data_IF_139878161976
#
_entry.id   IF_139878161976
#
_cell.length_a   1.000
_cell.length_b   1.000
_cell.length_c   1.000
_cell.angle_alpha   90.00
_cell.angle_beta   90.00
_cell.angle_gamma   90.00
#
_symmetry.space_group_name_H-M   'P 1'
#
loop_
_entity.id
_entity.type
_entity.pdbx_description
1 polymer ?
#
# COMPACT_ATOMS: atom_id res chain seq x y z
N UNK A 1 13.40 -11.65 -1.78
CA UNK A 1 14.06 -11.99 -3.87
C UNK A 1 13.76 -10.30 -4.27
N UNK A 2 14.41 -9.42 -4.60
CA UNK A 2 13.98 -8.21 -5.35
C UNK A 2 13.71 -8.84 -7.11
N UNK A 3 13.82 -7.87 -7.95
CA UNK A 3 13.37 -8.17 -9.30
C UNK A 3 14.27 -8.97 -10.10
N UNK A 4 15.44 -9.35 -9.48
CA UNK A 4 16.36 -10.08 -10.77
C UNK A 4 16.05 -12.17 -10.39
N UNK A 5 15.48 -12.10 -9.73
CA UNK A 5 15.24 -13.84 -9.55
C UNK A 5 16.50 -14.36 -9.35
N UNK A 6 17.26 -14.07 -8.99
CA UNK A 6 18.21 -14.68 -8.21
C UNK A 6 17.91 -14.31 -6.71
N UNK A 7 18.08 -14.95 -5.22
CA UNK A 7 18.22 -15.04 -3.97
C UNK A 7 19.60 -14.49 -4.08
N UNK A 8 19.41 -13.15 -3.13
CA UNK A 8 20.72 -12.62 -2.33
C UNK A 8 20.39 -12.92 -0.76
N UNK A 9 21.41 -13.43 -0.22
CA UNK A 9 21.41 -13.77 1.01
C UNK A 9 22.17 -12.21 1.61
N UNK A 10 20.85 -11.48 2.50
CA UNK A 10 21.32 -10.28 3.37
C UNK A 10 22.23 -10.70 4.65
N UNK A 11 23.01 -10.03 4.84
CA UNK A 11 23.96 -10.53 6.26
C UNK A 11 23.13 -9.91 7.08
N UNK A 12 22.50 -9.97 8.17
CA UNK A 12 22.40 -8.94 8.95
C UNK A 12 23.03 -9.72 10.63
N UNK A 13 23.92 -8.39 11.22
CA UNK A 13 24.20 -8.78 12.54
C UNK A 13 23.46 -8.48 13.84
N UNK A 14 23.73 -9.10 14.83
CA UNK A 14 22.68 -8.65 16.02
C UNK A 14 22.51 -7.65 16.55
N UNK A 15 23.88 -6.73 16.12
CA UNK A 15 23.53 -5.03 16.39
C UNK A 15 22.48 -4.70 15.29
N UNK A 16 22.10 -5.38 14.27
CA UNK A 16 21.18 -4.35 13.41
C UNK A 16 19.91 -4.55 13.85
N UNK A 17 19.69 -6.12 14.68
CA UNK A 17 18.79 -6.50 15.43
C UNK A 17 17.94 -5.33 16.23
N UNK A 18 19.14 -5.67 16.91
CA UNK A 18 18.87 -5.21 18.76
C UNK A 18 18.36 -3.62 18.52
N UNK A 19 19.50 -3.22 17.55
CA UNK A 19 18.99 -1.89 17.09
C UNK A 19 17.41 -1.25 17.12
N UNK A 20 16.87 -2.43 16.57
CA UNK A 20 15.42 -1.88 15.99
C UNK A 20 14.47 -2.11 17.74
N UNK A 21 15.12 -2.99 18.54
CA UNK A 21 14.26 -3.41 19.78
C UNK A 21 14.43 -1.67 20.20
N UNK A 22 15.14 -1.22 20.26
CA UNK A 22 15.53 0.23 20.64
C UNK A 22 14.58 1.32 20.54
N UNK A 23 14.65 1.37 19.27
CA UNK A 23 13.72 1.93 18.16
C UNK A 23 12.31 1.75 18.74
N UNK A 24 11.84 0.22 18.70
CA UNK A 24 10.22 -0.06 19.25
C UNK A 24 9.81 0.43 20.30
N UNK A 25 11.13 0.24 21.31
CA UNK A 25 11.01 0.20 22.91
C UNK A 25 10.91 2.50 23.03
N UNK A 26 10.78 2.90 22.38
CA UNK A 26 10.69 4.78 22.37
C UNK A 26 9.32 5.10 22.12
N UNK A 27 8.79 4.13 20.79
CA UNK A 27 7.22 4.31 20.68
C UNK A 27 6.28 3.52 21.11
N UNK A 28 6.28 1.95 21.04
CA UNK A 28 5.68 1.26 21.67
C UNK A 28 5.57 0.50 23.09
N UNK A 29 4.55 0.71 23.79
CA UNK A 29 5.08 -0.05 25.30
C UNK A 29 4.20 -0.98 24.52
N UNK A 30 5.23 -2.48 24.56
CA UNK A 30 5.28 -3.71 24.99
C UNK A 30 5.44 -4.47 25.92
N UNK A 31 4.38 -5.26 26.72
CA UNK A 31 4.57 -5.83 27.57
C UNK A 31 4.88 -7.32 28.07
N UNK A 32 5.00 -8.00 29.54
CA UNK A 32 4.38 -9.24 28.99
C UNK A 32 2.95 -9.40 29.19
N UNK A 33 2.19 -8.76 29.49
CA UNK A 33 0.88 -8.91 29.61
C UNK A 33 -0.15 -9.07 28.03
N UNK A 34 1.20 -8.57 27.12
CA UNK A 34 0.71 -8.47 25.74
C UNK A 34 0.90 -9.75 25.07
N UNK A 35 -0.22 -10.08 23.74
CA UNK A 35 -0.38 -10.87 23.39
C UNK A 35 -0.28 -11.25 21.57
N UNK A 36 0.89 -11.43 20.93
CA UNK A 36 0.98 -11.39 19.31
C UNK A 36 0.22 -12.69 18.74
N UNK A 37 0.05 -12.54 17.22
CA UNK A 37 -0.71 -13.73 16.54
C UNK A 37 0.69 -13.31 15.40
N UNK A 38 1.58 -14.50 15.36
CA UNK A 38 2.32 -14.81 14.23
C UNK A 38 1.50 -15.68 13.13
N UNK A 39 1.63 -15.01 11.84
CA UNK A 39 0.66 -15.82 10.75
C UNK A 39 1.89 -15.68 9.54
N UNK A 40 2.67 -14.47 9.63
CA UNK A 40 3.91 -14.32 8.54
C UNK A 40 5.17 -15.74 8.34
N UNK A 41 5.69 -15.72 7.26
CA UNK A 41 6.61 -16.57 7.43
C UNK A 41 7.74 -15.85 8.36
N UNK A 42 8.58 -16.93 9.34
CA UNK A 42 9.79 -16.46 10.17
C UNK A 42 10.96 -16.48 8.78
N UNK A 43 10.74 -16.84 7.66
CA UNK A 43 11.73 -16.27 6.88
C UNK A 43 11.85 -15.23 6.16
N UNK A 44 10.75 -14.28 6.26
CA UNK A 44 10.41 -12.78 6.11
C UNK A 44 11.54 -11.87 7.65
N UNK A 45 12.07 -11.19 7.46
CA UNK A 45 13.11 -10.51 8.43
C UNK A 45 11.33 -9.35 9.30
N UNK A 46 10.56 -9.22 8.59
CA UNK A 46 9.60 -8.30 9.15
C UNK A 46 8.93 -8.89 10.30
N UNK A 47 8.61 -10.07 10.28
CA UNK A 47 8.03 -11.30 11.46
C UNK A 47 9.08 -11.35 12.19
N UNK A 48 10.29 -12.13 11.97
CA UNK A 48 11.24 -12.44 12.31
C UNK A 48 11.53 -11.89 13.40
N UNK A 49 11.62 -10.60 13.04
CA UNK A 49 12.70 -9.28 13.89
C UNK A 49 11.22 -8.75 15.16
N UNK A 50 10.25 -9.09 14.63
CA UNK A 50 8.64 -8.91 15.82
C UNK A 50 8.87 -9.77 16.78
N UNK A 51 8.66 -11.22 16.27
CA UNK A 51 8.93 -12.35 17.46
C UNK A 51 10.13 -12.47 18.49
N UNK A 52 11.01 -11.73 17.74
CA UNK A 52 12.36 -11.54 18.38
C UNK A 52 12.00 -10.56 19.38
N UNK A 53 11.70 -9.41 19.15
CA UNK A 53 10.94 -8.37 20.24
C UNK A 53 10.29 -8.71 21.27
N UNK A 54 9.12 -9.31 20.67
CA UNK A 54 8.04 -9.92 21.48
C UNK A 54 8.57 -10.97 22.48
N UNK A 55 9.34 -11.98 22.39
CA UNK A 55 10.16 -12.39 23.36
C UNK A 55 10.75 -11.70 24.12
N UNK A 56 11.65 -10.56 24.05
CA UNK A 56 12.39 -9.50 24.39
C UNK A 56 11.72 -8.96 25.96
N UNK A 57 10.37 -8.60 25.12
CA UNK A 57 9.25 -7.76 25.85
C UNK A 57 8.75 -9.02 27.09
N UNK A 58 9.20 -10.49 27.04
CA UNK A 58 8.42 -11.36 28.08
C UNK A 58 7.25 -11.08 27.25
N UNK A 59 6.38 -10.82 26.14
CA UNK A 59 4.70 -11.16 25.58
C UNK A 59 4.83 -12.51 25.37
N UNK A 60 3.41 -13.02 25.27
CA UNK A 60 3.32 -14.21 24.19
C UNK A 60 2.88 -13.92 23.00
N UNK A 61 3.61 -15.11 21.95
CA UNK A 61 3.78 -15.23 20.91
C UNK A 61 3.00 -16.81 20.04
N UNK A 62 1.47 -16.23 19.70
CA UNK A 62 1.10 -17.57 19.03
C UNK A 62 1.41 -17.87 17.95
N UNK A 63 1.70 -18.51 17.13
CA UNK A 63 2.06 -19.48 15.91
C UNK A 63 1.05 -20.00 15.61
N UNK A 64 0.32 -19.45 13.93
CA UNK A 64 -0.33 -19.69 13.29
C UNK A 64 -0.15 -20.97 12.24
N UNK A 65 -0.05 -22.22 11.93
CA UNK A 65 -0.04 -22.75 10.86
C UNK A 65 -0.26 -22.37 9.76
N UNK A 66 -1.75 -22.36 9.41
CA UNK A 66 -2.45 -21.85 8.82
C UNK A 66 -3.06 -20.65 8.42
N UNK A 67 -1.79 -19.44 7.67
CA UNK A 67 -2.35 -18.28 7.72
C UNK A 67 -4.08 -17.77 7.20
N UNK A 68 -4.41 -18.87 6.17
CA UNK A 68 -6.22 -18.31 5.73
C UNK A 68 -6.71 -18.48 6.80
N UNK A 69 -5.99 -19.14 8.09
CA UNK A 69 -7.60 -19.07 9.09
C UNK A 69 -7.13 -17.83 10.48
N UNK A 70 -6.35 -16.92 9.82
CA UNK A 70 -5.91 -15.75 10.31
C UNK A 70 -6.93 -15.16 11.11
N UNK A 71 -8.03 -14.86 10.69
CA UNK A 71 -9.37 -14.51 11.04
C UNK A 71 -10.20 -15.14 12.20
N UNK A 72 -10.22 -16.22 12.05
CA UNK A 72 -10.73 -17.11 12.97
C UNK A 72 -10.16 -17.21 14.07
N UNK A 73 -8.40 -17.25 14.37
CA UNK A 73 -7.19 -16.85 15.16
C UNK A 73 -7.68 -16.21 16.13
N UNK A 74 -7.83 -15.03 14.95
CA UNK A 74 -7.81 -13.38 15.89
C UNK A 74 -9.25 -13.75 16.99
N UNK A 75 -9.93 -14.48 16.66
CA UNK A 75 -11.25 -14.77 18.11
C UNK A 75 -10.76 -14.93 19.20
N UNK A 76 -10.02 -16.44 18.67
CA UNK A 76 -9.32 -16.67 19.99
C UNK A 76 -8.29 -16.50 20.45
N UNK A 77 -6.93 -16.22 20.16
CA UNK A 77 -5.75 -15.84 20.97
C UNK A 77 -6.41 -14.10 21.16
N UNK A 78 -7.41 -13.34 20.36
CA UNK A 78 -7.27 -11.94 20.57
C UNK A 78 -6.09 -11.31 20.76
N UNK A 79 -5.25 -11.16 19.85
CA UNK A 79 -3.73 -10.33 19.94
C UNK A 79 -4.37 -8.91 20.41
N UNK A 80 -3.08 -8.22 21.37
CA UNK A 80 -3.14 -6.91 21.94
C UNK A 80 -2.33 -5.98 20.78
N UNK A 81 -1.17 -7.14 20.45
CA UNK A 81 -0.16 -6.26 19.35
C UNK A 81 0.11 -7.61 18.35
N UNK A 82 0.31 -6.17 16.96
CA UNK A 82 0.67 -7.65 15.60
C UNK A 82 1.31 -6.80 14.64
N UNK A 83 2.64 -7.26 14.01
CA UNK A 83 2.40 -7.19 12.83
C UNK A 83 1.68 -7.54 11.57
N UNK A 84 1.51 -6.93 10.39
CA UNK A 84 0.76 -7.71 9.36
C UNK A 84 0.93 -7.03 8.55
N UNK A 85 0.70 -7.28 6.58
CA UNK A 85 0.51 -6.92 6.02
C UNK A 85 -0.97 -6.06 5.48
N UNK A 86 -0.53 -5.45 4.16
CA UNK A 86 -2.27 -4.51 4.02
C UNK A 86 -3.29 -5.26 3.57
N UNK A 87 -3.00 -6.19 2.82
CA UNK A 87 -3.77 -7.50 2.78
C UNK A 87 -4.98 -7.85 3.63
N UNK A 88 -5.08 -8.45 5.01
CA UNK A 88 -5.23 -8.10 5.94
C UNK A 88 -6.52 -7.37 6.29
N UNK A 89 -5.69 -5.86 6.54
CA UNK A 89 -6.99 -5.12 6.78
C UNK A 89 -7.94 -4.51 5.67
N UNK A 90 -7.40 -4.46 4.64
CA UNK A 90 -8.17 -4.93 3.24
C UNK A 90 -9.05 -5.88 2.83
N UNK A 91 -9.02 -7.05 3.22
CA UNK A 91 -9.96 -7.98 3.58
C UNK A 91 -10.71 -7.98 4.12
N UNK A 92 -10.63 -7.61 5.63
CA UNK A 92 -11.25 -7.33 6.57
C UNK A 92 -12.48 -6.06 6.72
N UNK A 93 -11.82 -5.34 6.07
CA UNK A 93 -12.59 -3.85 5.38
C UNK A 93 -13.56 -4.19 4.24
N UNK A 94 -13.19 -4.81 3.61
CA UNK A 94 -14.05 -5.49 2.40
C UNK A 94 -14.86 -6.48 3.26
N UNK A 95 -14.80 -7.09 4.22
CA UNK A 95 -15.68 -8.29 5.13
C UNK A 95 -16.40 -7.22 5.56
N UNK A 96 -16.16 -6.52 6.46
CA UNK A 96 -17.08 -5.11 7.26
C UNK A 96 -18.09 -4.46 6.07
N UNK A 97 -17.69 -4.18 4.84
CA UNK A 97 -17.88 -3.10 3.80
C UNK A 97 -19.42 -4.04 2.98
N UNK A 98 -18.90 -5.10 2.81
CA UNK A 98 -20.62 -6.20 2.14
C UNK A 98 -21.31 -6.27 3.15
N UNK A 99 -20.51 -6.38 4.39
CA UNK A 99 -21.71 -7.17 5.58
C UNK A 99 -22.43 -5.84 5.57
N UNK A 100 -21.81 -4.77 5.88
CA UNK A 100 -23.09 -3.21 5.80
C UNK A 100 -24.07 -3.40 4.51
N UNK A 101 -23.16 -3.26 3.64
CA UNK A 101 -24.06 -3.46 2.09
C UNK A 101 -25.39 -4.31 1.86
N UNK A 102 -25.26 -5.19 2.24
CA UNK A 102 -26.61 -6.61 2.48
C UNK A 102 -27.29 -6.14 3.53
N UNK A 103 -27.01 -5.20 4.62
CA UNK A 103 -27.70 -4.73 5.56
C UNK A 103 -28.81 -3.56 4.98
N UNK A 104 -29.79 -3.34 6.14
CA UNK A 104 -31.06 -2.56 5.47
C UNK A 104 -30.29 -1.49 5.12
N UNK A 105 -31.18 -0.43 4.69
CA UNK A 105 -30.82 0.86 4.85
C UNK A 105 -30.74 1.98 5.98
N UNK A 106 -31.46 1.59 7.00
CA UNK A 106 -31.10 1.55 8.50
C UNK A 106 -29.89 1.53 9.12
N UNK A 107 -29.63 0.01 8.89
CA UNK A 107 -27.96 -0.55 9.12
C UNK A 107 -27.04 0.15 8.18
N UNK A 108 -27.10 0.24 7.43
CA UNK A 108 -25.90 1.23 6.81
C UNK A 108 -25.97 2.52 7.12
N UNK A 109 -27.32 3.33 7.04
CA UNK A 109 -27.10 4.92 7.88
C UNK A 109 -26.79 4.43 9.03
N UNK A 110 -26.62 4.01 10.16
CA UNK A 110 -26.33 3.27 11.63
C UNK A 110 -24.85 3.39 11.82
N UNK A 111 -24.18 2.62 10.51
CA UNK A 111 -23.17 2.36 10.32
C UNK A 111 -22.04 3.56 10.11
N UNK A 112 -22.46 3.89 9.02
CA UNK A 112 -21.61 5.44 8.33
C UNK A 112 -21.70 6.29 9.57
N UNK A 113 -23.21 6.76 10.45
CA UNK A 113 -23.13 7.47 11.44
C UNK A 113 -21.90 7.37 12.77
N UNK A 114 -22.22 6.36 13.07
CA UNK A 114 -21.10 5.40 13.85
C UNK A 114 -19.86 5.17 13.81
N UNK A 115 -19.08 5.41 12.25
CA UNK A 115 -17.88 5.64 11.94
C UNK A 115 -17.66 7.19 11.55
N UNK A 116 -18.56 7.90 10.84
CA UNK A 116 -17.96 9.43 11.80
C UNK A 116 -18.56 9.79 12.83
N UNK A 117 -18.74 9.49 13.92
CA UNK A 117 -18.66 9.27 15.36
C UNK A 117 -17.57 9.54 16.08
N UNK A 118 -16.82 8.02 15.27
CA UNK A 118 -15.82 7.68 16.23
C UNK A 118 -14.55 8.27 15.62
N UNK A 119 -14.72 8.85 13.93
CA UNK A 119 -13.62 9.15 13.35
C UNK A 119 -13.77 10.84 14.30
N UNK A 120 -14.90 12.01 14.37
CA UNK A 120 -14.49 12.81 15.17
C UNK A 120 -14.67 13.13 16.67
N UNK A 121 -14.38 11.85 17.25
CA UNK A 121 -13.87 11.76 18.95
C UNK A 121 -12.39 11.30 18.90
N UNK A 122 -12.02 10.02 17.67
CA UNK A 122 -10.26 10.27 17.98
C UNK A 122 -9.68 11.11 17.54
N UNK A 123 -9.95 11.91 16.44
CA UNK A 123 -9.42 13.40 16.57
C UNK A 123 -9.45 14.29 17.18
N UNK A 124 -10.71 14.35 18.01
CA UNK A 124 -10.95 15.23 19.08
C UNK A 124 -9.74 14.84 20.70
N UNK A 125 -9.69 13.41 20.49
CA UNK A 125 -9.09 13.02 21.85
C UNK A 125 -7.20 13.21 21.88
N UNK A 126 -7.02 13.71 19.96
CA UNK A 126 -5.47 14.03 19.91
C UNK A 126 -5.64 15.58 19.57
N UNK A 127 -6.44 16.56 20.17
CA UNK A 127 -6.50 18.14 20.51
C UNK A 127 -7.12 18.42 18.58
N UNK A 128 -7.48 17.84 17.89
CA UNK A 128 -7.91 18.20 16.23
C UNK A 128 -9.39 18.18 16.29
N UNK A 129 -9.67 19.33 16.19
CA UNK A 129 -11.26 19.38 16.64
C UNK A 129 -11.83 19.63 17.89
N UNK A 130 -13.55 19.63 17.48
CA UNK A 130 -14.48 20.26 18.70
C UNK A 130 -14.64 18.96 19.48
N UNK A 131 -13.96 18.70 20.64
CA UNK A 131 -14.41 17.56 21.66
C UNK A 131 -15.88 17.75 22.24
N UNK A 132 -15.65 17.31 23.71
CA UNK A 132 -16.91 17.09 24.69
C UNK A 132 -17.73 16.47 25.23
N UNK A 133 -18.41 16.31 26.24
CA UNK A 133 -19.58 15.56 26.93
C UNK A 133 -20.66 14.86 25.90
N UNK A 134 -20.83 15.67 24.84
CA UNK A 134 -21.92 15.44 23.84
C UNK A 134 -21.39 14.12 22.88
N UNK A 135 -20.22 14.58 22.57
CA UNK A 135 -19.10 13.69 21.67
C UNK A 135 -19.25 12.36 22.13
N UNK A 136 -18.74 12.82 23.43
CA UNK A 136 -18.08 11.37 24.08
C UNK A 136 -19.49 10.54 24.50
N UNK A 137 -20.79 10.79 24.54
CA UNK A 137 -21.60 10.05 24.66
C UNK A 137 -22.16 9.47 23.30
N UNK A 138 -22.10 10.32 22.28
CA UNK A 138 -22.13 9.61 20.69
C UNK A 138 -21.65 8.60 20.90
N UNK A 139 -20.28 9.07 21.00
CA UNK A 139 -19.37 7.95 21.09
C UNK A 139 -19.33 6.50 21.39
N UNK A 140 -20.09 6.91 22.83
CA UNK A 140 -20.34 5.58 23.63
C UNK A 140 -21.45 4.72 22.62
N UNK A 141 -22.29 5.09 22.54
CA UNK A 141 -23.68 4.68 22.08
C UNK A 141 -23.22 3.92 20.48
N UNK A 142 -22.06 4.41 19.65
CA UNK A 142 -21.86 4.12 18.61
C UNK A 142 -20.72 3.40 18.55
N UNK A 143 -19.94 3.02 19.73
CA UNK A 143 -19.62 2.33 20.08
C UNK A 143 -20.06 0.53 20.25
N UNK A 144 -21.26 1.52 21.69
CA UNK A 144 -21.66 -0.41 21.45
C UNK A 144 -22.67 -0.56 20.83
N UNK A 145 -23.46 0.31 19.95
CA UNK A 145 -24.14 -0.40 18.77
C UNK A 145 -23.43 -0.67 17.32
N UNK A 146 -21.88 -0.45 16.88
CA UNK A 146 -21.74 -0.74 15.56
C UNK A 146 -19.63 -0.53 16.12
N UNK A 147 -19.17 0.12 16.89
CA UNK A 147 -17.87 0.19 16.51
C UNK A 147 -17.01 -0.97 16.69
N UNK A 148 -17.19 -1.80 18.24
CA UNK A 148 -16.76 -2.81 18.87
C UNK A 148 -17.06 -3.77 17.99
N UNK A 149 -18.00 -4.66 17.11
CA UNK A 149 -17.91 -5.51 16.54
C UNK A 149 -17.23 -5.43 15.14
N UNK A 150 -16.38 -4.17 14.56
CA UNK A 150 -15.57 -4.26 13.52
C UNK A 150 -14.27 -4.16 14.39
N UNK A 151 -14.30 -4.10 16.61
CA UNK A 151 -12.84 -4.70 16.83
C UNK A 151 -13.17 -6.01 17.00
N UNK A 152 -14.39 -6.81 17.46
CA UNK A 152 -13.88 -8.19 17.50
C UNK A 152 -13.74 -8.71 16.95
N UNK A 153 -14.03 -8.39 15.23
CA UNK A 153 -14.07 -9.77 14.16
C UNK A 153 -11.97 -9.81 14.31
N UNK A 154 -11.39 -8.37 15.30
CA UNK A 154 -9.99 -8.30 15.08
C UNK A 154 -9.46 -8.80 16.53
N UNK A 155 -10.24 -9.67 17.33
CA UNK A 155 -10.03 -9.93 18.58
C UNK A 155 -9.90 -9.03 19.87
N UNK A 156 -11.14 -8.02 19.43
CA UNK A 156 -11.55 -7.11 20.55
C UNK A 156 -10.52 -5.72 20.54
N UNK A 157 -10.12 -5.23 22.26
CA UNK A 157 -9.30 -4.16 22.30
C UNK A 157 -7.99 -4.16 21.64
N UNK A 158 -6.98 -3.11 21.23
CA UNK A 158 -5.84 -3.04 20.98
C UNK A 158 -4.84 -2.57 21.43
N UNK A 159 -3.52 -2.80 22.12
CA UNK A 159 -2.37 -1.60 21.72
C UNK A 159 -2.05 -1.06 20.62
N UNK A 160 -1.87 -1.73 19.68
CA UNK A 160 -1.35 -1.26 18.44
C UNK A 160 -1.17 -2.52 17.32
N UNK A 161 -1.65 -1.96 16.12
CA UNK A 161 -1.20 -2.69 14.80
C UNK A 161 -0.50 -2.01 13.75
N UNK A 162 0.41 -3.38 13.04
CA UNK A 162 1.53 -2.35 12.42
C UNK A 162 1.19 -3.15 10.99
N UNK A 163 1.17 -2.05 9.76
CA UNK A 163 1.34 -2.61 8.32
C UNK A 163 2.40 -2.65 7.75
N UNK A 164 2.88 -3.42 7.22
CA UNK A 164 4.15 -3.25 6.42
C UNK A 164 4.54 -3.89 5.58
N UNK A 165 5.53 -3.89 4.10
CA UNK A 165 5.86 -4.70 3.03
C UNK A 165 5.06 -4.55 1.51
N UNK A 166 4.16 -3.41 2.07
CA UNK A 166 3.29 -3.23 0.89
C UNK A 166 2.67 -1.38 1.61
N UNK A 167 2.12 -0.80 0.73
CA UNK A 167 1.17 0.42 0.79
C UNK A 167 -0.12 0.21 1.23
N UNK A 168 -0.79 0.53 1.85
CA UNK A 168 -2.11 1.00 2.74
C UNK A 168 -3.02 1.79 2.18
N UNK A 169 -4.04 2.17 2.06
CA UNK A 169 -4.57 3.31 1.29
C UNK A 169 -5.03 3.99 2.98
N UNK A 170 -4.87 5.37 2.28
CA UNK A 170 -5.34 6.12 3.75
C UNK A 170 -6.52 6.16 4.03
N UNK A 171 -7.39 6.20 3.22
CA UNK A 171 -9.06 6.00 3.49
C UNK A 171 -8.69 4.54 4.00
N UNK A 172 -8.54 3.46 4.31
CA UNK A 172 -8.38 1.75 4.68
C UNK A 172 -8.13 2.37 6.44
N UNK A 173 -6.33 3.04 6.55
CA UNK A 173 -5.82 3.89 7.85
C UNK A 173 -7.05 4.39 8.06
N UNK A 174 -7.65 5.68 7.80
CA UNK A 174 -8.50 6.47 8.25
C UNK A 174 -9.95 5.74 8.68
N UNK A 175 -10.36 4.60 8.57
CA UNK A 175 -11.78 3.66 8.55
C UNK A 175 -11.20 2.64 9.67
N UNK A 176 -10.18 2.35 9.93
CA UNK A 176 -9.46 1.70 11.50
C UNK A 176 -9.10 2.33 12.32
N UNK A 177 -8.76 3.93 11.99
CA UNK A 177 -8.77 4.85 12.96
C UNK A 177 -10.11 5.07 13.45
N UNK A 178 -10.89 4.88 13.16
CA UNK A 178 -12.31 5.45 12.98
C UNK A 178 -13.33 4.85 13.76
N UNK A 179 -12.46 3.49 13.68
CA UNK A 179 -13.51 2.33 14.91
C UNK A 179 -12.36 2.11 16.29
N UNK A 180 -11.16 3.26 16.18
CA UNK A 180 -10.84 3.19 17.68
C UNK A 180 -9.66 2.34 17.88
N UNK A 181 -9.06 2.09 16.06
CA UNK A 181 -7.56 1.10 16.27
C UNK A 181 -6.59 1.44 15.35
N UNK A 182 -6.07 2.19 15.62
CA UNK A 182 -4.71 2.91 15.13
C UNK A 182 -3.46 1.48 14.48
N UNK A 183 -3.67 1.76 12.85
CA UNK A 183 -3.12 0.89 12.52
C UNK A 183 -1.80 1.50 12.29
N UNK A 184 -0.52 1.19 12.22
CA UNK A 184 1.05 1.82 12.23
C UNK A 184 1.73 1.41 10.88
N UNK A 185 1.42 2.10 10.15
CA UNK A 185 2.07 1.96 8.89
C UNK A 185 3.53 2.25 8.94
N UNK A 186 4.49 1.14 8.30
CA UNK A 186 5.83 1.28 8.47
C UNK A 186 6.60 0.75 7.11
N UNK A 187 7.79 1.56 6.79
CA UNK A 187 9.17 0.91 5.99
C UNK A 187 10.20 0.80 5.92
N UNK A 188 10.62 -0.28 5.04
CA UNK A 188 12.24 -0.61 4.97
C UNK A 188 12.06 -2.09 4.54
N UNK A 189 12.71 -2.28 4.22
CA UNK A 189 13.74 -3.45 3.32
C UNK A 189 14.17 -4.57 4.31
N UNK A 190 14.36 -5.71 3.67
CA UNK A 190 15.46 -7.18 4.18
C UNK A 190 16.70 -6.84 4.78
N UNK A 191 17.27 -5.36 4.09
CA UNK A 191 18.61 -4.75 4.01
C UNK A 191 18.83 -3.45 5.26
N UNK A 192 17.30 -3.17 5.86
CA UNK A 192 17.62 -2.61 7.10
C UNK A 192 16.75 -3.12 8.11
N UNK A 193 16.49 -4.52 7.79
CA UNK A 193 16.41 -5.14 9.65
C UNK A 193 15.30 -4.97 10.54
N UNK A 194 14.28 -4.72 10.02
CA UNK A 194 13.60 -4.47 8.61
C UNK A 194 12.82 -2.63 8.53
N UNK A 195 13.22 -2.28 9.87
CA UNK A 195 12.47 -0.89 9.77
C UNK A 195 13.18 0.88 9.82
N UNK A 196 13.03 1.66 8.61
CA UNK A 196 13.54 2.37 8.38
C UNK A 196 12.74 3.58 8.96
N UNK A 197 11.54 3.80 8.87
CA UNK A 197 10.42 4.55 9.39
C UNK A 197 9.20 3.55 9.98
N UNK A 198 8.55 4.48 10.57
CA UNK A 198 7.21 3.98 11.47
C UNK A 198 6.41 5.15 11.60
N UNK A 199 4.90 4.81 11.66
CA UNK A 199 4.00 5.80 12.26
C UNK A 199 3.95 5.22 13.95
N UNK A 200 3.88 6.02 14.60
CA UNK A 200 3.46 5.50 16.49
C UNK A 200 2.00 6.31 16.40
N UNK A 201 1.60 5.60 17.74
CA UNK A 201 0.66 6.31 18.15
C UNK A 201 0.85 7.77 19.13
N UNK A 202 2.00 8.26 19.19
CA UNK A 202 2.46 9.71 18.99
C UNK A 202 2.45 10.42 17.77
N UNK A 203 2.99 10.18 16.95
CA UNK A 203 3.57 10.27 15.33
C UNK A 203 3.07 9.49 14.28
N UNK A 204 1.92 10.45 13.72
CA UNK A 204 1.21 9.09 12.39
C UNK A 204 0.86 10.53 11.53
N UNK A 205 0.79 10.02 10.28
CA UNK A 205 -0.10 10.77 8.80
C UNK A 205 -0.40 9.88 7.79
N UNK A 206 -1.75 9.82 7.76
CA UNK A 206 -2.35 8.93 6.73
C UNK A 206 -1.89 9.03 5.43
N UNK A 207 -1.39 7.98 4.77
CA UNK A 207 -0.65 7.71 3.49
C UNK A 207 0.86 7.83 3.52
N UNK A 208 1.24 7.59 4.63
CA UNK A 208 3.19 8.17 4.84
C UNK A 208 3.12 6.96 5.67
N UNK A 209 4.46 6.56 5.49
CA UNK A 209 5.09 5.16 6.61
C UNK A 209 5.91 6.08 7.75
N UNK A 210 5.82 7.09 7.78
CA UNK A 210 5.98 8.06 9.08
C UNK A 210 6.98 8.29 8.94
N UNK A 211 7.68 8.55 10.13
CA UNK A 211 9.56 9.19 10.77
C UNK A 211 10.59 8.24 10.61
N UNK A 212 11.96 8.46 10.49
CA UNK A 212 12.57 8.26 10.78
C UNK A 212 12.99 7.41 11.99
N UNK A 213 13.24 6.07 12.19
CA UNK A 213 13.40 5.57 13.51
C UNK A 213 14.30 6.42 13.89
N UNK A 214 15.41 6.18 15.75
CA UNK A 214 16.11 7.08 16.14
C UNK A 214 17.59 6.21 15.54
N UNK A 215 18.25 7.21 15.38
CA UNK A 215 19.96 6.87 14.55
C UNK A 215 19.82 6.22 13.25
N UNK A 216 18.85 6.52 12.68
CA UNK A 216 17.96 6.33 10.91
C UNK A 216 18.07 7.40 10.28
N UNK A 217 19.58 7.65 9.86
CA UNK A 217 19.15 8.76 8.64
C UNK A 217 18.84 8.65 7.25
N UNK A 218 18.29 8.98 7.29
CA UNK A 218 17.26 9.34 5.78
C UNK A 218 17.70 9.97 4.85
N UNK A 219 17.92 10.55 3.77
CA UNK A 219 18.27 11.18 2.50
C UNK A 219 17.32 11.08 1.65
N UNK A 220 16.70 11.89 1.01
CA UNK A 220 16.50 11.79 -0.66
C UNK A 220 17.38 12.35 -1.48
N UNK A 221 17.85 11.21 -2.49
CA UNK A 221 18.62 11.91 -3.65
C UNK A 221 18.03 12.50 -4.62
N UNK A 222 18.61 13.11 -5.46
CA UNK A 222 18.19 14.35 -6.94
C UNK A 222 17.05 13.61 -7.63
N UNK A 223 17.52 12.43 -7.68
CA UNK A 223 16.91 11.33 -8.66
C UNK A 223 15.13 10.95 -8.08
N UNK A 224 14.76 11.32 -6.88
CA UNK A 224 13.86 11.05 -5.34
C UNK A 224 14.42 9.47 -5.12
N UNK A 225 15.36 9.55 -5.07
CA UNK A 225 15.67 7.93 -4.29
C UNK A 225 16.25 8.10 -2.53
N UNK A 226 15.53 7.27 -1.93
CA UNK A 226 15.67 6.86 -0.59
C UNK A 226 16.73 6.60 0.10
N UNK A 227 17.71 6.99 0.69
CA UNK A 227 19.47 7.06 0.88
C UNK A 227 19.04 6.47 2.64
N UNK A 228 19.87 5.58 3.01
CA UNK A 228 19.51 5.45 4.36
C UNK A 228 20.98 4.72 4.97
N UNK A 229 20.96 5.57 5.73
CA UNK A 229 22.23 5.47 7.15
C UNK A 229 22.18 5.48 8.08
N UNK A 230 22.48 3.70 8.77
CA UNK A 230 21.40 3.37 10.31
C UNK A 230 22.44 2.25 10.92
N UNK A 231 22.65 1.99 12.09
CA UNK A 231 22.79 0.79 12.77
C UNK A 231 22.25 -0.24 12.02
N UNK A 232 20.83 -0.41 11.76
CA UNK A 232 20.42 -1.38 11.04
C UNK A 232 20.10 -1.73 10.06
N UNK A 233 21.54 -1.11 8.99
CA UNK A 233 21.76 -1.64 7.70
C UNK A 233 22.50 -2.28 7.44
N UNK A 234 22.21 -3.72 6.45
CA UNK A 234 23.03 -5.11 6.51
C UNK A 234 24.69 -4.48 6.08
N UNK A 235 25.38 -5.75 6.96
CA UNK A 235 26.97 -5.72 6.02
C UNK A 235 26.94 -6.02 4.55
N UNK A 236 25.99 -6.01 3.60
CA UNK A 236 25.74 -6.47 2.26
C UNK A 236 25.57 -7.88 2.26
N UNK A 237 25.94 -8.54 0.61
CA UNK A 237 25.18 -9.47 0.55
C UNK A 237 25.95 -10.81 0.49
N UNK A 238 25.94 -11.85 1.49
CA UNK A 238 26.83 -13.00 1.51
C UNK A 238 27.34 -13.94 0.04
N UNK A 239 28.99 -13.96 0.10
CA UNK A 239 29.32 -14.01 -1.39
C UNK A 239 29.17 -13.36 -2.33
N UNK A 240 28.52 -12.18 -2.26
CA UNK A 240 28.28 -11.33 -3.45
C UNK A 240 29.05 -9.73 -3.10
N UNK A 241 29.94 -10.11 -3.50
CA UNK A 241 31.24 -8.38 -3.33
C UNK A 241 30.54 -7.28 -4.10
N UNK A 242 30.23 -7.66 -5.55
CA UNK A 242 30.19 -6.70 -6.51
C UNK A 242 28.40 -5.98 -6.45
N UNK A 243 27.88 -6.72 -5.60
CA UNK A 243 26.70 -6.44 -5.60
C UNK A 243 26.77 -5.77 -4.34
N UNK A 244 27.05 -6.28 -3.21
CA UNK A 244 27.12 -5.03 -1.80
C UNK A 244 27.83 -3.68 -2.57
N UNK A 245 28.71 -3.80 -2.94
CA UNK A 245 29.29 -2.46 -3.12
C UNK A 245 28.49 -1.72 -4.31
N UNK A 246 27.94 -2.17 -5.16
CA UNK A 246 26.65 -1.38 -5.85
C UNK A 246 25.87 -1.23 -5.08
N UNK A 247 25.38 -1.41 -3.91
CA UNK A 247 24.48 -1.02 -2.74
C UNK A 247 24.67 -0.01 -1.87
N UNK A 248 26.02 0.31 -1.85
CA UNK A 248 26.14 1.47 -1.13
C UNK A 248 27.30 2.60 -1.60
N UNK A 249 26.94 3.87 -1.48
CA UNK A 249 28.02 4.81 -1.80
C UNK A 249 28.28 5.77 -1.04
N UNK A 250 29.04 6.51 -0.60
CA UNK A 250 29.73 6.97 0.41
C UNK A 250 29.01 7.11 1.73
N UNK A 251 29.07 5.68 2.54
CA UNK A 251 28.51 4.87 3.60
C UNK A 251 26.60 4.92 3.62
N UNK A 252 26.31 5.71 2.71
CA UNK A 252 24.76 5.51 2.24
C UNK A 252 24.14 3.91 1.71
N UNK A 253 23.63 3.88 1.98
CA UNK A 253 22.40 2.58 1.12
C UNK A 253 21.79 3.13 -0.08
N UNK A 254 21.45 2.46 -1.07
CA UNK A 254 20.86 2.18 -1.71
C UNK A 254 19.48 1.46 -1.94
N UNK A 255 17.96 2.35 -1.20
CA UNK A 255 17.07 1.38 -1.13
C UNK A 255 16.47 1.05 -2.14
N UNK A 256 16.81 1.88 -3.69
CA UNK A 256 16.21 1.54 -4.40
C UNK A 256 14.79 1.71 -4.81
N UNK A 257 14.26 2.13 -3.92
CA UNK A 257 12.54 3.11 -3.21
C UNK A 257 13.06 4.06 -3.42
N UNK A 258 11.68 4.81 -4.17
CA UNK A 258 11.15 6.95 -4.28
C UNK A 258 10.57 7.47 -3.20
N UNK A 259 10.51 8.43 -2.49
CA UNK A 259 9.72 8.94 -1.71
C UNK A 259 10.01 10.72 -1.58
N UNK A 260 9.06 11.14 -0.68
CA UNK A 260 9.55 12.01 -0.74
C UNK A 260 9.14 12.54 1.00
N UNK A 261 9.95 13.43 1.85
CA UNK A 261 9.52 13.82 3.17
C UNK A 261 8.65 15.33 2.92
N UNK A 262 7.40 15.17 3.42
CA UNK A 262 6.45 16.25 3.76
C UNK A 262 6.90 17.47 5.14
N UNK A 263 6.57 18.58 5.02
CA UNK A 263 7.08 19.56 5.85
C UNK A 263 7.07 19.13 7.47
N UNK A 264 6.19 17.88 8.06
CA UNK A 264 6.30 17.43 8.68
C UNK A 264 7.40 16.63 9.32
N UNK A 265 7.96 15.80 8.49
CA UNK A 265 8.79 15.15 8.51
C UNK A 265 8.54 13.68 8.25
N UNK A 266 7.54 13.25 7.75
CA UNK A 266 6.79 11.87 7.48
C UNK A 266 7.30 11.89 5.95
N UNK A 267 7.66 10.59 6.00
CA UNK A 267 7.80 9.75 4.17
C UNK A 267 6.97 9.23 3.86
N UNK A 268 6.64 9.31 2.91
CA UNK A 268 5.94 9.26 1.67
C UNK A 268 6.49 8.11 0.86
N UNK A 269 6.14 6.56 0.27
CA UNK A 269 6.71 5.99 -0.85
C UNK A 269 5.67 6.66 -2.10
N UNK A 270 6.53 6.41 -3.42
CA UNK A 270 6.02 6.88 -4.23
C UNK A 270 5.91 6.05 -5.70
N UNK A 271 7.16 5.35 -5.19
CA UNK A 271 7.59 4.10 -6.56
C UNK A 271 9.05 3.42 -6.30
N UNK A 272 9.17 2.42 -6.96
CA UNK A 272 10.59 1.69 -6.93
C UNK A 272 11.46 2.66 -8.40
N UNK A 273 12.54 2.72 -8.14
CA UNK A 273 13.63 3.20 -8.73
C UNK A 273 13.42 2.57 -10.45
N UNK A 274 13.63 1.17 -10.31
CA UNK A 274 13.61 0.33 -11.39
C UNK A 274 12.40 0.41 -12.27
N UNK A 275 11.12 0.79 -11.74
CA UNK A 275 10.00 0.73 -11.84
C UNK A 275 9.74 2.12 -12.78
N UNK A 276 10.36 3.02 -11.89
CA UNK A 276 10.16 4.36 -12.65
C UNK A 276 10.15 4.65 -14.38
N UNK A 277 9.67 5.43 -15.04
CA UNK A 277 9.14 5.72 -16.41
C UNK A 277 10.07 7.17 -16.48
N UNK A 278 11.16 6.90 -17.05
CA UNK A 278 11.92 8.17 -17.34
C UNK A 278 11.93 8.27 -18.85
N UNK A 279 10.99 9.54 -19.38
CA UNK A 279 11.21 9.97 -20.19
C UNK A 279 11.51 10.11 -21.12
N UNK A 280 11.88 10.44 -22.70
CA UNK A 280 13.02 10.83 -23.58
C UNK A 280 13.17 12.33 -22.94
N UNK A 281 12.52 12.88 -22.60
CA UNK A 281 12.97 14.45 -21.86
C UNK A 281 13.66 14.74 -20.12
N UNK A 282 14.34 13.19 -19.83
CA UNK A 282 14.50 12.61 -18.88
C UNK A 282 13.71 13.35 -17.33
N UNK A 283 12.73 13.24 -17.50
CA UNK A 283 11.41 13.28 -16.64
C UNK A 283 10.83 12.20 -16.05
N UNK A 284 11.58 11.73 -14.54
CA UNK A 284 11.18 10.90 -13.90
C UNK A 284 9.51 10.48 -13.40
N UNK A 285 8.93 9.73 -13.73
CA UNK A 285 7.14 9.53 -13.34
C UNK A 285 7.18 8.21 -12.42
N UNK A 286 7.00 8.16 -11.50
CA UNK A 286 6.22 7.25 -10.49
C UNK A 286 4.68 6.34 -11.21
N UNK A 287 4.83 5.60 -12.12
CA UNK A 287 3.95 4.65 -12.86
C UNK A 287 2.58 4.52 -11.96
N UNK A 288 3.15 4.17 -10.69
CA UNK A 288 1.83 3.66 -9.51
C UNK A 288 1.38 4.83 -9.27
N UNK A 289 1.97 6.56 -9.62
CA UNK A 289 1.04 7.51 -8.84
C UNK A 289 -0.23 7.93 -10.24
N UNK A 290 0.41 7.71 -11.05
CA UNK A 290 -0.30 7.77 -12.65
C UNK A 290 -1.69 6.63 -12.23
N UNK A 291 -1.11 5.72 -12.36
CA UNK A 291 -2.39 4.02 -11.93
C UNK A 291 -3.23 4.37 -11.29
N UNK A 292 -2.91 4.95 -9.73
CA UNK A 292 -3.84 5.38 -8.78
C UNK A 292 -4.76 6.20 -8.75
N UNK A 293 -4.61 7.45 -9.60
CA UNK A 293 -5.47 8.28 -9.82
C UNK A 293 -6.34 7.87 -10.73
N UNK A 294 -6.32 6.98 -11.87
CA UNK A 294 -6.88 6.54 -12.67
C UNK A 294 -7.57 5.13 -12.10
N UNK A 295 -7.34 4.53 -11.43
CA UNK A 295 -8.12 3.19 -11.36
C UNK A 295 -8.96 3.78 -10.32
N UNK A 296 -9.45 4.78 -9.58
CA UNK A 296 -10.46 4.85 -9.12
C UNK A 296 -11.76 5.55 -9.91
N UNK A 297 -11.64 5.45 -11.42
CA UNK A 297 -12.84 5.46 -12.53
C UNK A 297 -13.48 3.63 -12.39
N UNK A 298 -14.65 3.97 -12.02
CA UNK A 298 -15.65 2.40 -12.19
C UNK A 298 -15.45 2.23 -13.44
N UNK A 299 -15.12 2.55 -14.41
CA UNK A 299 -14.92 2.47 -16.19
C UNK A 299 -13.73 1.43 -16.32
N UNK A 300 -12.66 1.42 -15.80
CA UNK A 300 -11.48 1.41 -15.66
C UNK A 300 -11.01 -0.20 -14.49
N UNK A 301 -10.97 -0.75 -15.20
CA UNK A 301 -10.67 -2.69 -14.28
C UNK A 301 -9.05 -2.66 -14.02
N UNK A 302 -8.43 -1.97 -15.43
CA UNK A 302 -6.99 -2.37 -15.00
C UNK A 302 -6.44 -1.20 -16.08
N UNK A 303 -5.61 -0.69 -15.15
CA UNK A 303 -4.41 0.50 -15.66
C UNK A 303 -3.04 0.55 -15.98
N UNK A 304 -2.10 0.68 -16.87
CA UNK A 304 -0.77 0.39 -17.00
C UNK A 304 0.12 1.66 -17.55
N UNK A 305 0.47 2.69 -16.87
CA UNK A 305 0.94 3.68 -17.50
C UNK A 305 2.24 3.26 -17.87
N UNK A 306 2.57 3.48 -19.48
CA UNK A 306 3.36 3.89 -20.32
C UNK A 306 4.48 4.73 -20.77
N UNK A 307 5.79 4.98 -20.88
CA UNK A 307 6.63 6.31 -21.29
C UNK A 307 7.57 6.37 -21.19
N UNK A 308 8.62 4.94 -20.84
CA UNK A 308 9.62 4.49 -20.31
C UNK A 308 10.59 4.80 -22.01
N UNK A 309 11.50 5.83 -22.09
CA UNK A 309 11.83 6.62 -22.86
C UNK A 309 11.18 7.11 -24.30
N UNK A 310 9.91 7.62 -23.91
CA UNK A 310 9.08 8.29 -24.86
C UNK A 310 8.65 9.58 -24.37
N UNK A 311 8.34 10.63 -25.25
CA UNK A 311 7.85 12.07 -25.24
C UNK A 311 7.14 12.19 -24.42
N UNK A 312 6.06 11.28 -24.33
CA UNK A 312 4.95 11.17 -23.03
C UNK A 312 4.41 9.98 -22.69
N UNK A 313 3.81 10.40 -21.23
CA UNK A 313 2.90 9.26 -20.88
C UNK A 313 1.92 8.86 -21.71
N UNK A 314 1.74 7.35 -22.15
CA UNK A 314 0.38 6.64 -22.68
C UNK A 314 -0.19 5.62 -21.62
N UNK A 315 -1.31 4.91 -22.19
CA UNK A 315 -1.43 4.52 -21.18
C UNK A 315 -2.53 2.84 -21.75
N UNK A 316 -2.28 1.74 -21.49
CA UNK A 316 -2.80 0.55 -21.70
C UNK A 316 -4.19 0.39 -20.48
N UNK A 317 -5.15 0.29 -20.74
CA UNK A 317 -6.64 0.33 -20.09
C UNK A 317 -7.13 -0.97 -20.57
N UNK A 318 -7.74 -1.39 -19.54
CA UNK A 318 -8.23 -3.21 -19.69
C UNK A 318 -9.38 -2.26 -18.94
N UNK A 319 -10.82 -2.16 -20.08
CA UNK A 319 -12.30 -1.72 -19.40
C UNK A 319 -13.06 -2.71 -18.48
N UNK A 320 -13.55 -1.70 -17.37
CA UNK A 320 -14.40 -2.84 -16.60
C UNK A 320 -15.89 -2.96 -17.70
N UNK A 321 -15.80 -4.14 -18.33
CA UNK A 321 -16.65 -4.83 -19.30
C UNK A 321 -18.06 -4.89 -18.85
N UNK A 322 -18.58 -4.72 -17.77
CA UNK A 322 -19.75 -5.12 -16.91
C UNK A 322 -20.31 -3.61 -17.24
N UNK A 323 -19.58 -2.65 -17.00
CA UNK A 323 -19.99 -1.55 -17.08
C UNK A 323 -19.77 -0.61 -18.25
N UNK A 324 -19.08 -0.67 -19.36
CA UNK A 324 -19.00 -0.70 -20.20
C UNK A 324 -20.13 -1.55 -21.43
N UNK A 325 -20.26 -2.91 -21.34
CA UNK A 325 -21.63 -3.11 -21.99
C UNK A 325 -22.87 -2.32 -21.95
N UNK A 326 -23.17 -1.94 -20.42
CA UNK A 326 -24.21 -1.38 -19.76
C UNK A 326 -24.08 0.15 -20.25
N UNK A 327 -23.27 1.05 -20.58
CA UNK A 327 -23.08 2.01 -20.80
C UNK A 327 -23.31 2.13 -22.53
N UNK A 328 -22.62 0.75 -22.92
CA UNK A 328 -22.95 1.28 -24.63
C UNK A 328 -24.73 0.69 -25.07
N UNK A 329 -25.25 -0.17 -23.89
CA UNK A 329 -26.57 -0.51 -24.36
C UNK A 329 -27.59 0.78 -24.27
N UNK A 330 -27.31 1.74 -23.44
CA UNK A 330 -27.68 2.58 -22.77
C UNK A 330 -27.65 3.91 -23.74
N UNK A 331 -26.40 4.11 -24.28
CA UNK A 331 -26.42 5.15 -25.46
C UNK A 331 -26.44 4.56 -27.04
N UNK A 332 -26.99 3.14 -27.37
CA UNK A 332 -27.61 2.97 -28.52
C UNK A 332 -26.44 2.35 -29.46
N UNK A 333 -25.55 1.62 -28.74
CA UNK A 333 -23.79 1.55 -29.35
C UNK A 333 -24.44 -0.10 -29.61
N UNK A 334 -23.99 -0.55 -30.95
CA UNK A 334 -24.16 -1.75 -31.42
C UNK A 334 -22.83 -2.52 -31.48
N UNK A 335 -22.60 -3.73 -31.39
CA UNK A 335 -21.32 -4.14 -31.12
C UNK A 335 -21.19 -5.38 -31.19
N UNK A 336 -20.48 -6.61 -32.38
CA UNK A 336 -20.64 -7.88 -31.76
C UNK A 336 -19.92 -8.83 -30.44
N UNK A 337 -18.94 -7.75 -30.40
CA UNK A 337 -18.12 -8.20 -29.43
C UNK A 337 -17.01 -7.52 -28.68
N UNK A 338 -16.30 -7.48 -27.95
CA UNK A 338 -15.24 -6.56 -27.17
C UNK A 338 -14.16 -6.04 -27.69
N UNK A 339 -13.65 -6.51 -28.76
CA UNK A 339 -13.10 -5.98 -29.51
C UNK A 339 -13.58 -4.93 -30.42
N UNK A 340 -14.58 -5.18 -31.04
CA UNK A 340 -15.00 -4.22 -31.76
C UNK A 340 -15.89 -2.85 -30.64
N UNK A 341 -16.56 -3.18 -29.53
CA UNK A 341 -16.94 -2.35 -28.30
C UNK A 341 -15.62 -1.46 -28.35
N UNK A 342 -14.64 -1.58 -28.37
CA UNK A 342 -13.12 -0.58 -27.61
C UNK A 342 -12.40 -0.16 -28.58
N UNK A 343 -13.01 0.02 -29.83
CA UNK A 343 -12.61 0.69 -31.20
C UNK A 343 -13.49 1.49 -31.92
N UNK A 344 -14.90 1.42 -31.18
CA UNK A 344 -15.90 2.51 -31.44
C UNK A 344 -15.71 3.99 -30.76
N UNK A 345 -15.82 5.06 -32.01
CA UNK A 345 -15.26 6.15 -31.94
C UNK A 345 -16.00 6.88 -30.32
N UNK A 346 -17.10 6.45 -30.33
CA UNK A 346 -18.02 6.91 -28.97
C UNK A 346 -17.27 6.79 -27.51
N UNK A 347 -16.92 5.01 -27.59
CA UNK A 347 -16.59 4.73 -26.65
C UNK A 347 -14.82 5.22 -26.08
N UNK A 348 -14.41 5.49 -27.17
CA UNK A 348 -13.17 6.49 -27.13
C UNK A 348 -12.83 7.50 -26.47
N UNK A 349 -14.11 7.82 -27.04
CA UNK A 349 -14.51 9.71 -26.87
C UNK A 349 -14.36 9.49 -25.26
N UNK A 350 -15.53 9.20 -24.80
CA UNK A 350 -16.27 8.52 -23.46
C UNK A 350 -14.37 8.18 -22.64
N UNK A 351 -13.77 7.46 -23.25
CA UNK A 351 -12.50 7.13 -22.01
C UNK A 351 -11.52 8.53 -22.41
N UNK A 352 -11.36 8.99 -23.15
CA UNK A 352 -11.27 10.25 -23.21
C UNK A 352 -11.54 11.42 -22.15
N UNK A 353 -12.77 11.39 -22.38
CA UNK A 353 -13.21 12.29 -21.19
C UNK A 353 -12.79 11.84 -19.93
N UNK A 354 -13.04 10.62 -19.47
CA UNK A 354 -12.72 10.03 -18.03
C UNK A 354 -11.11 10.25 -17.60
N UNK A 355 -10.65 10.18 -18.64
CA UNK A 355 -8.58 10.63 -18.48
C UNK A 355 -8.81 12.23 -18.13
N UNK A 356 -9.01 12.93 -18.92
CA UNK A 356 -9.25 14.38 -19.15
C UNK A 356 -9.62 14.91 -17.65
N UNK A 357 -10.54 14.12 -17.56
CA UNK A 357 -11.45 14.58 -15.63
C UNK A 357 -10.93 14.88 -14.57
N UNK A 358 -9.63 14.05 -14.56
CA UNK A 358 -8.90 13.21 -12.97
C UNK A 358 -7.57 13.67 -14.09
N UNK A 359 -6.78 14.31 -14.84
CA UNK A 359 -5.86 14.93 -15.70
C UNK A 359 -5.09 16.07 -14.68
N UNK A 360 -5.88 16.41 -13.47
CA UNK A 360 -5.21 18.10 -13.29
C UNK A 360 -4.85 17.27 -11.65
N UNK A 361 -5.02 15.80 -11.24
CA UNK A 361 -4.66 15.23 -10.05
C UNK A 361 -3.09 15.15 -10.37
N UNK A 362 -2.67 15.30 -11.79
CA UNK A 362 -1.48 15.05 -11.86
C UNK A 362 -0.88 15.95 -12.67
N UNK A 363 0.80 16.37 -12.76
CA UNK A 363 1.45 17.46 -13.29
C UNK A 363 1.79 16.91 -14.85
N UNK A 364 1.79 18.18 -15.39
CA UNK A 364 1.97 18.52 -17.21
C UNK A 364 2.39 16.92 -18.10
N UNK A 365 3.63 16.69 -17.01
CA UNK A 365 4.48 16.19 -17.55
C UNK A 365 4.05 14.30 -17.35
N UNK A 366 3.41 14.30 -16.08
CA UNK A 366 2.33 12.91 -16.00
C UNK A 366 1.24 12.14 -16.43
N UNK A 367 0.54 13.55 -17.14
CA UNK A 367 -0.86 13.31 -17.41
C UNK A 367 -0.32 12.50 -19.19
N UNK A 368 -1.70 11.95 -19.16
CA UNK A 368 -1.65 11.09 -20.03
C UNK A 368 -1.94 11.48 -21.39
N UNK A 369 -1.65 11.27 -22.56
CA UNK A 369 -1.38 11.83 -23.82
C UNK A 369 -2.21 10.87 -24.91
N UNK A 370 -2.22 9.71 -24.87
CA UNK A 370 -2.54 8.75 -25.44
C UNK A 370 -3.16 7.39 -25.06
N UNK A 371 -3.54 6.95 -25.26
CA UNK A 371 -4.51 5.09 -24.64
C UNK A 371 -4.71 4.28 -25.51
N UNK A 372 -4.80 3.05 -25.85
CA UNK A 372 -5.23 2.24 -26.16
C UNK A 372 -5.98 1.03 -25.45
N UNK A 373 -7.21 1.01 -25.47
CA UNK A 373 -7.78 0.07 -24.88
C UNK A 373 -7.57 -1.54 -25.17
N UNK A 374 -7.77 -2.05 -23.97
CA UNK A 374 -7.34 -3.88 -24.20
C UNK A 374 -8.51 -4.74 -24.37
N UNK A 375 -8.52 -6.00 -24.93
CA UNK A 375 -10.01 -6.74 -24.84
C UNK A 375 -10.03 -7.60 -23.78
N UNK A 376 -8.71 -7.67 -22.92
CA UNK A 376 -8.50 -8.82 -21.92
C UNK A 376 -8.24 -8.26 -20.83
N UNK A 377 -8.25 -8.61 -19.87
CA UNK A 377 -7.97 -8.34 -18.77
C UNK A 377 -5.90 -9.60 -18.80
N UNK A 378 -5.30 -8.54 -17.63
CA UNK A 378 -3.77 -9.37 -17.56
C UNK A 378 -4.01 -10.66 -17.03
N UNK A 379 -3.25 -11.17 -17.20
CA UNK A 379 -3.35 -12.89 -16.29
C UNK A 379 -2.00 -13.62 -16.05
N UNK A 380 -2.25 -14.29 -14.95
CA UNK A 380 -1.19 -15.44 -14.34
C UNK A 380 -0.86 -16.39 -15.31
N UNK A 381 -1.72 -17.10 -16.30
CA UNK A 381 -1.58 -17.39 -17.29
C UNK A 381 -0.80 -17.01 -18.47
N UNK A 382 -0.63 -16.30 -18.75
CA UNK A 382 -0.44 -15.34 -20.51
C UNK A 382 0.72 -14.89 -19.46
N UNK A 383 1.27 -15.04 -18.35
CA UNK A 383 3.04 -14.29 -17.85
C UNK A 383 3.05 -12.82 -17.29
N UNK A 384 1.69 -12.04 -17.65
CA UNK A 384 1.91 -10.44 -16.89
C UNK A 384 1.46 -10.23 -15.67
N UNK A 385 1.13 -11.36 -15.32
CA UNK A 385 0.73 -11.26 -13.52
C UNK A 385 1.37 -12.38 -12.87
N UNK A 386 2.41 -11.97 -11.52
CA UNK A 386 2.74 -12.86 -10.66
C UNK A 386 2.10 -13.76 -9.91
N UNK A 387 2.46 -14.79 -9.54
CA UNK A 387 1.09 -15.60 -8.25
C UNK A 387 0.55 -14.58 -7.29
N UNK A 388 1.35 -13.54 -6.82
CA UNK A 388 0.89 -12.26 -5.95
C UNK A 388 0.03 -11.42 -6.87
N UNK A 389 -0.44 -11.46 -7.87
CA UNK A 389 -1.14 -10.23 -8.89
C UNK A 389 -0.64 -9.52 -8.64
N UNK A 390 0.76 -9.47 -8.54
CA UNK A 390 1.58 -8.14 -9.30
C UNK A 390 2.11 -7.96 -10.95
N UNK A 391 1.92 -6.75 -11.28
CA UNK A 391 1.57 -6.49 -13.16
C UNK A 391 3.98 -7.28 -13.05
N UNK A 392 4.24 -7.51 -14.29
CA UNK A 392 5.38 -7.31 -14.88
C UNK A 392 5.38 -6.72 -16.01
N UNK A 393 5.69 -5.05 -15.61
CA UNK A 393 5.21 -4.02 -17.03
C UNK A 393 6.46 -4.70 -18.01
N UNK A 394 7.43 -5.12 -17.41
CA UNK A 394 8.11 -5.95 -18.66
C UNK A 394 7.77 -6.91 -19.84
N UNK A 395 6.96 -8.08 -19.08
CA UNK A 395 6.35 -8.69 -19.87
C UNK A 395 5.15 -8.15 -20.98
N UNK A 396 4.01 -7.42 -20.06
CA UNK A 396 3.41 -6.10 -20.75
C UNK A 396 3.68 -5.25 -22.14
N UNK A 397 4.87 -4.86 -21.68
CA UNK A 397 5.69 -4.03 -23.05
C UNK A 397 6.47 -4.57 -24.18
N UNK A 398 6.45 -5.70 -23.85
CA UNK A 398 7.11 -6.78 -25.02
C UNK A 398 5.81 -7.34 -25.46
N UNK A 399 4.95 -7.99 -24.73
CA UNK A 399 3.85 -8.32 -25.31
C UNK A 399 2.41 -7.35 -26.38
N UNK A 400 2.45 -6.23 -26.01
CA UNK A 400 1.73 -5.31 -26.40
C UNK A 400 2.60 -4.30 -26.94
N UNK A 401 3.55 -4.40 -27.86
CA UNK A 401 4.47 -3.66 -28.39
C UNK A 401 3.76 -2.90 -29.29
N UNK A 402 3.21 -3.54 -29.87
CA UNK A 402 2.48 -2.56 -31.35
C UNK A 402 1.60 -1.46 -30.93
N UNK A 403 0.53 -2.13 -29.83
CA UNK A 403 -0.19 -1.10 -29.40
C UNK A 403 0.44 0.07 -28.69
N UNK A 404 1.50 -0.18 -28.38
CA UNK A 404 2.41 0.84 -27.54
C UNK A 404 3.18 1.73 -28.29
N UNK A 405 3.79 0.94 -29.47
CA UNK A 405 4.30 1.95 -30.73
C UNK A 405 3.15 3.08 -31.59
N UNK A 406 1.92 2.23 -31.39
CA UNK A 406 0.93 3.10 -32.59
C UNK A 406 0.51 4.13 -31.50
N UNK A 407 0.53 4.18 -30.56
CA UNK A 407 0.22 5.54 -29.43
C UNK A 407 1.28 6.81 -29.73
N UNK A 408 2.59 6.57 -30.27
CA UNK A 408 3.30 7.89 -30.48
C UNK A 408 3.55 7.62 -31.77
N UNK A 409 4.11 9.03 -32.23
CA UNK A 409 4.43 9.76 -33.40
C UNK A 409 5.28 9.09 -33.95
N UNK A 410 5.38 8.36 -34.80
CA UNK A 410 6.33 7.58 -36.29
C UNK A 410 7.83 8.79 -35.75
N UNK A 411 8.99 8.00 -35.79
CA UNK A 411 10.01 8.78 -35.20
C UNK A 411 10.89 9.76 -36.50
#
# INVERSE_FOLDING_TARGET
>A
SGTTGEPKGVMLTHANILHQFEALQTEFDVSATDRSLCFLPLSHVYERTWSYYVFRCGAENNYLADPKQVIAAMADVRPTVMVSVPRLYEKIYATVMHGVDQGSALTQRLFHWAVDVGRRYEYARRGKGPGGAWLTLQHKLADKLVLHKVRDVMGGPKNFFSAGGAPLSAAIEEFFFSVGLLVCEGYGLTETSPMVTFNSPHAFKFGSVGKPIPECQVRIADNGEILVKSPSVTQGYYNKPAATMEAFSEGWFHTGDVGEFDDEGFLRITDRIKDLIITSGGKNIAPQKVETVYAKDHFIEQFIAIGDRRKFISALIVPNYEVLETYAQDQGIVFADRAELIRTPAVLAHYRQQIDSRADELAGYERVKAFTLLPAPFSQETGELTPTQKVKRKVIRDKYAAEIEAMYPPD
#
